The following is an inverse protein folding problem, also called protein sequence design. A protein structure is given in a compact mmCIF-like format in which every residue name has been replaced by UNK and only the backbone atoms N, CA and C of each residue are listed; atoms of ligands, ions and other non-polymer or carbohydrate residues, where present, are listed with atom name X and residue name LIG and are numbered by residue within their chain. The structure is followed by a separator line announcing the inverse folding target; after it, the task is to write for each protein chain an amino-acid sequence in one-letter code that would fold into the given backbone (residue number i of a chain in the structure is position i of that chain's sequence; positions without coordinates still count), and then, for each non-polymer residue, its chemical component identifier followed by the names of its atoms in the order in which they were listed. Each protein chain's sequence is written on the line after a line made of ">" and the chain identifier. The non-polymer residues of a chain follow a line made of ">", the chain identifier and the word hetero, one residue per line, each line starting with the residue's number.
data_IF_535475212425
#
_entry.id   IF_535475212425
#
_cell.length_a   1.000
_cell.length_b   1.000
_cell.length_c   1.000
_cell.angle_alpha   90.00
_cell.angle_beta   90.00
_cell.angle_gamma   90.00
#
_symmetry.space_group_name_H-M   'P 1'
#
loop_
_entity.id
_entity.type
_entity.pdbx_description
1 polymer ?
#
# COMPACT_ATOMS: atom_id res chain seq x y z
N UNK A 1 9.43 23.22 -13.40
CA UNK A 1 9.02 21.07 -13.35
C UNK A 1 8.35 20.46 -13.00
N UNK A 2 7.78 20.92 -11.39
CA UNK A 2 6.25 20.19 -11.18
C UNK A 2 5.39 20.12 -12.44
N UNK A 3 4.55 21.39 -12.38
CA UNK A 3 3.42 22.17 -13.38
C UNK A 3 3.73 20.98 -14.91
N UNK A 4 5.02 20.93 -15.34
CA UNK A 4 5.37 19.85 -16.24
C UNK A 4 4.91 19.08 -16.22
N UNK A 5 5.00 18.22 -15.17
CA UNK A 5 5.54 17.06 -14.83
C UNK A 5 3.22 16.64 -14.60
N UNK A 6 2.57 17.39 -14.15
CA UNK A 6 1.56 17.19 -13.77
C UNK A 6 0.90 17.26 -15.41
N UNK A 7 1.07 18.45 -15.83
CA UNK A 7 0.80 18.97 -17.22
C UNK A 7 1.25 17.18 -18.17
N UNK A 8 2.14 17.20 -18.50
CA UNK A 8 2.57 15.57 -19.24
C UNK A 8 1.73 14.49 -18.53
N UNK A 9 1.60 14.37 -16.73
CA UNK A 9 0.84 13.47 -16.72
C UNK A 9 -0.68 13.82 -17.20
N UNK A 10 -1.01 14.40 -17.02
CA UNK A 10 -2.83 14.69 -17.21
C UNK A 10 -3.19 14.30 -19.31
N UNK A 11 -2.20 14.86 -20.23
CA UNK A 11 -1.86 14.67 -21.08
C UNK A 11 -1.86 13.11 -21.32
N UNK A 12 -0.82 12.42 -20.71
CA UNK A 12 -0.93 10.83 -20.89
C UNK A 12 -2.38 9.90 -20.44
N UNK A 13 -2.52 10.75 -19.21
CA UNK A 13 -4.28 10.28 -18.43
C UNK A 13 -5.28 10.50 -19.82
N UNK A 14 -5.22 11.69 -20.60
CA UNK A 14 -6.51 11.91 -21.31
C UNK A 14 -5.71 10.92 -22.36
N UNK A 15 -5.13 10.87 -22.93
CA UNK A 15 -4.32 10.04 -24.55
C UNK A 15 -4.69 8.60 -24.29
N UNK A 16 -4.10 8.31 -23.51
CA UNK A 16 -4.39 6.71 -22.67
C UNK A 16 -5.90 6.24 -22.56
N UNK A 17 -6.70 7.09 -22.12
CA UNK A 17 -7.95 7.28 -21.53
C UNK A 17 -7.82 6.54 -20.26
N UNK A 18 -7.03 6.30 -19.39
CA UNK A 18 -6.46 5.64 -17.85
C UNK A 18 -7.59 5.64 -17.22
N UNK A 19 -7.91 3.89 -17.06
CA UNK A 19 -8.95 3.61 -16.20
C UNK A 19 -9.03 3.71 -15.17
N UNK A 20 -7.34 3.70 -14.24
CA UNK A 20 -7.50 3.44 -13.01
C UNK A 20 -8.20 2.24 -12.33
N UNK A 21 -8.15 0.92 -12.43
CA UNK A 21 -8.66 -0.17 -12.69
C UNK A 21 -8.65 -0.41 -10.77
N UNK A 22 -7.43 -0.06 -10.43
CA UNK A 22 -7.52 -0.58 -9.04
C UNK A 22 -8.58 0.76 -8.13
N UNK A 23 -8.47 1.84 -8.54
CA UNK A 23 -10.02 2.86 -8.15
C UNK A 23 -10.85 2.18 -8.28
N UNK A 24 -11.25 1.49 -9.34
CA UNK A 24 -12.76 1.04 -9.53
C UNK A 24 -13.11 -0.33 -8.62
N UNK A 25 -11.74 -0.87 -8.06
CA UNK A 25 -11.89 -2.16 -7.54
C UNK A 25 -12.36 -1.48 -6.41
N UNK A 26 -11.69 -0.20 -5.83
CA UNK A 26 -11.69 0.15 -4.24
C UNK A 26 -13.71 0.79 -3.95
N UNK A 27 -13.63 1.23 -5.65
CA UNK A 27 -14.88 1.34 -5.42
C UNK A 27 -16.26 0.61 -5.54
N UNK A 28 -16.03 -0.55 -6.52
CA UNK A 28 -17.01 -1.82 -6.52
C UNK A 28 -16.75 -2.14 -5.00
N UNK A 29 -16.01 -1.98 -4.02
CA UNK A 29 -15.82 -2.85 -3.01
C UNK A 29 -16.55 -2.23 -1.70
N UNK A 30 -16.19 -0.84 -1.90
CA UNK A 30 -17.15 -0.04 -0.82
C UNK A 30 -18.66 0.24 -1.51
N UNK A 31 -19.11 -0.34 -2.92
CA UNK A 31 -20.46 -0.38 -2.95
C UNK A 31 -20.90 -1.46 -2.76
N UNK A 32 -20.26 -2.73 -2.57
CA UNK A 32 -20.52 -4.12 -2.13
C UNK A 32 -20.89 -4.07 -0.49
N UNK A 33 -19.85 -3.42 -0.01
CA UNK A 33 -20.36 -3.13 1.69
C UNK A 33 -21.58 -1.76 1.92
N UNK A 34 -21.56 -1.13 1.25
CA UNK A 34 -23.17 -0.26 1.20
C UNK A 34 -24.39 -1.05 0.72
N UNK A 35 -24.22 -1.76 -0.03
CA UNK A 35 -25.52 -2.70 -0.63
C UNK A 35 -25.61 -4.05 -0.19
N UNK A 36 -24.96 -4.56 0.86
CA UNK A 36 -25.04 -5.50 1.14
C UNK A 36 -24.35 -7.07 0.46
N UNK A 37 -23.89 -6.65 -0.40
CA UNK A 37 -23.39 -8.00 -1.43
C UNK A 37 -21.85 -8.35 -1.04
N UNK A 38 -22.06 -9.53 -1.47
CA UNK A 38 -20.75 -10.47 -1.21
C UNK A 38 -19.59 -10.00 -1.96
N UNK A 39 -18.60 -9.34 -0.96
CA UNK A 39 -17.29 -8.91 -0.89
C UNK A 39 -16.33 -9.53 -1.91
N UNK A 40 -16.06 -11.07 -1.64
CA UNK A 40 -15.63 -11.98 -2.41
C UNK A 40 -16.15 -12.49 -3.70
N UNK A 41 -17.06 -12.47 -4.00
CA UNK A 41 -17.67 -12.90 -5.19
C UNK A 41 -17.66 -11.70 -6.28
N UNK A 42 -17.66 -10.65 -5.81
CA UNK A 42 -17.01 -9.29 -6.60
C UNK A 42 -16.53 -9.47 -7.91
N UNK A 43 -16.73 -9.28 -8.92
CA UNK A 43 -15.13 -8.91 -10.27
C UNK A 43 -15.53 -7.36 -10.78
N UNK A 44 -14.72 -7.25 -11.56
CA UNK A 44 -14.92 -5.81 -11.71
C UNK A 44 -15.00 -6.19 -13.28
N UNK A 45 -16.11 -5.74 -14.61
CA UNK A 45 -16.01 -6.77 -15.82
C UNK A 45 -14.98 -6.42 -16.35
N UNK A 46 -14.36 -5.26 -16.71
CA UNK A 46 -13.60 -5.19 -18.04
C UNK A 46 -12.47 -6.05 -17.35
N UNK A 47 -11.70 -5.89 -16.37
CA UNK A 47 -10.70 -6.85 -16.29
C UNK A 47 -10.97 -8.21 -15.60
N UNK A 48 -12.47 -8.88 -15.14
CA UNK A 48 -12.49 -9.58 -14.17
C UNK A 48 -11.43 -9.61 -12.62
N UNK A 49 -11.26 -8.64 -12.00
CA UNK A 49 -10.34 -8.23 -11.15
C UNK A 49 -11.15 -8.32 -9.82
N UNK A 50 -10.43 -9.17 -9.02
CA UNK A 50 -11.18 -9.71 -8.00
C UNK A 50 -11.17 -8.58 -6.39
N UNK A 51 -11.72 -8.44 -5.68
CA UNK A 51 -11.82 -8.02 -3.99
C UNK A 51 -10.46 -8.84 -3.73
N UNK A 52 -9.15 -7.60 -3.16
CA UNK A 52 -7.80 -8.21 -2.50
C UNK A 52 -7.95 -7.92 -1.66
N UNK A 53 -8.37 -7.00 -0.84
CA UNK A 53 -8.33 -5.76 0.57
C UNK A 53 -8.84 -6.61 1.88
N UNK A 54 -8.32 -6.13 3.04
CA UNK A 54 -9.17 -6.66 4.14
C UNK A 54 -10.63 -6.12 4.26
N UNK A 55 -11.77 -6.63 4.85
CA UNK A 55 -12.77 -6.06 5.05
C UNK A 55 -13.09 -4.24 5.59
N UNK A 56 -11.68 -4.33 6.37
CA UNK A 56 -11.86 -2.83 6.79
C UNK A 56 -11.15 -1.80 5.92
N UNK A 57 -10.48 -2.04 5.09
CA UNK A 57 -10.18 -1.70 3.90
C UNK A 57 -11.84 -1.44 3.07
N UNK A 58 -12.30 -2.21 2.62
CA UNK A 58 -13.60 -1.84 1.76
C UNK A 58 -14.69 -1.36 2.30
N UNK A 59 -14.46 -1.22 3.98
CA UNK A 59 -15.59 -0.21 4.91
C UNK A 59 -15.14 1.22 4.07
N UNK A 60 -13.58 1.26 4.04
CA UNK A 60 -13.21 2.77 3.84
C UNK A 60 -13.27 3.38 2.55
N UNK A 61 -13.47 2.14 1.95
CA UNK A 61 -13.49 2.87 -0.06
C UNK A 61 -14.90 3.11 -0.15
N UNK A 62 -15.90 2.57 1.02
CA UNK A 62 -17.50 2.97 1.48
C UNK A 62 -17.83 5.05 0.69
N UNK A 63 -17.22 5.69 0.59
CA UNK A 63 -17.25 7.40 0.18
C UNK A 63 -17.17 6.84 -1.09
N UNK A 64 -16.23 6.30 -2.02
CA UNK A 64 -15.93 6.11 -3.36
C UNK A 64 -16.95 5.90 -4.17
N UNK A 65 -17.82 4.84 -3.47
CA UNK A 65 -19.18 3.78 -4.17
C UNK A 65 -19.65 5.27 -5.33
N UNK A 66 -20.19 6.20 -4.12
CA UNK A 66 -20.96 7.42 -4.21
C UNK A 66 -20.55 8.61 -5.23
N UNK A 67 -19.35 8.39 -5.06
CA UNK A 67 -18.50 9.45 -6.03
C UNK A 67 -18.51 9.66 -7.48
N UNK A 68 -18.90 9.88 -8.36
CA UNK A 68 -18.59 10.30 -9.90
C UNK A 68 -17.17 9.91 -10.14
N UNK A 69 -17.28 8.76 -11.43
CA UNK A 69 -15.70 8.05 -11.49
C UNK A 69 -14.84 9.31 -12.01
N UNK A 70 -15.38 10.04 -13.05
CA UNK A 70 -14.54 11.45 -13.41
C UNK A 70 -13.72 12.18 -12.15
N UNK A 71 -14.65 12.67 -11.01
CA UNK A 71 -14.34 13.18 -9.68
C UNK A 71 -13.28 12.40 -9.22
N UNK A 72 -13.72 11.38 -9.07
CA UNK A 72 -12.85 10.22 -8.01
C UNK A 72 -10.80 10.05 -9.03
N UNK A 73 -11.47 10.14 -10.04
CA UNK A 73 -9.86 10.09 -10.94
C UNK A 73 -9.17 11.73 -10.43
N UNK A 74 -9.67 12.71 -10.64
CA UNK A 74 -8.91 13.75 -10.30
C UNK A 74 -8.87 13.65 -8.35
N UNK A 75 -9.23 13.58 -7.82
CA UNK A 75 -9.51 13.10 -6.07
C UNK A 75 -8.06 12.24 -5.99
N UNK A 76 -8.16 11.12 -6.50
CA UNK A 76 -7.12 9.97 -6.84
C UNK A 76 -6.27 10.91 -6.92
N UNK A 77 -5.78 10.86 -8.31
CA UNK A 77 -4.16 11.57 -8.96
C UNK A 77 -3.56 12.95 -7.63
N UNK A 78 -4.56 13.74 -7.28
CA UNK A 78 -4.07 14.61 -6.70
C UNK A 78 -3.88 14.46 -4.97
N UNK A 79 -5.03 13.32 -4.36
CA UNK A 79 -4.18 12.71 -3.70
C UNK A 79 -2.84 12.19 -3.60
N UNK A 80 -3.04 11.04 -4.71
CA UNK A 80 -1.56 10.43 -4.36
C UNK A 80 -0.07 11.65 -4.64
N UNK A 81 -0.55 12.82 -5.22
CA UNK A 81 0.65 13.78 -5.54
C UNK A 81 0.51 14.34 -4.29
N UNK A 82 -0.30 14.71 -3.51
CA UNK A 82 0.29 15.42 -2.18
C UNK A 82 0.79 14.12 -1.32
N UNK A 83 0.36 12.95 -1.26
CA UNK A 83 0.91 12.06 -0.29
C UNK A 83 2.62 11.66 -1.06
N UNK A 84 2.76 11.68 -2.46
CA UNK A 84 4.10 11.93 -2.83
C UNK A 84 5.00 13.03 -1.63
N UNK A 85 4.41 14.24 -2.38
CA UNK A 85 5.19 15.29 -1.32
C UNK A 85 5.49 14.70 -0.02
N UNK A 86 4.28 14.14 0.58
CA UNK A 86 4.34 13.97 1.94
C UNK A 86 6.07 13.01 2.73
N UNK A 87 5.74 12.23 1.84
CA UNK A 87 6.53 10.89 1.78
C UNK A 87 7.81 11.33 1.51
N UNK A 88 7.97 11.89 0.32
CA UNK A 88 9.13 13.10 0.79
C UNK A 88 9.83 13.30 1.27
N UNK A 89 8.73 14.49 1.76
CA UNK A 89 9.09 15.64 2.98
C UNK A 89 9.63 14.81 4.48
N UNK A 90 8.93 13.31 4.57
CA UNK A 90 9.51 12.70 5.92
C UNK A 90 10.37 11.93 5.44
N UNK A 91 10.85 11.32 4.10
CA UNK A 91 11.54 11.04 4.22
C UNK A 91 13.24 11.78 4.12
N UNK A 92 12.78 13.05 3.50
CA UNK A 92 14.29 13.89 3.93
C UNK A 92 14.11 14.62 5.49
N UNK A 93 13.17 14.66 6.30
CA UNK A 93 12.97 14.45 7.91
C UNK A 93 13.91 13.23 8.57
N UNK A 94 13.78 11.78 8.34
CA UNK A 94 14.25 11.10 8.78
C UNK A 94 15.88 11.14 8.15
N UNK A 95 16.22 11.31 6.77
CA UNK A 95 17.23 11.59 6.54
C UNK A 95 18.40 12.63 7.20
N UNK A 96 17.72 13.78 7.58
CA UNK A 96 18.19 15.15 7.87
C UNK A 96 18.86 16.01 6.96
N UNK A 97 17.96 15.55 5.71
CA UNK A 97 18.96 16.30 4.58
C UNK A 97 17.92 16.42 3.58
N UNK A 98 17.75 17.52 2.70
CA UNK A 98 18.45 18.59 2.31
C UNK A 98 18.22 19.35 4.19
N UNK A 99 19.08 20.48 3.70
CA UNK A 99 19.10 21.45 4.99
C UNK A 99 17.15 22.04 4.73
N UNK A 100 16.53 22.73 6.16
CA UNK A 100 15.00 22.88 5.99
C UNK A 100 14.96 23.99 5.54
N UNK A 101 15.87 25.06 4.60
CA UNK A 101 15.34 25.93 3.72
C UNK A 101 15.40 25.58 2.43
N UNK A 102 16.30 24.51 1.88
CA UNK A 102 16.37 23.76 0.62
C UNK A 102 15.15 22.29 0.54
N UNK A 103 14.53 21.94 1.88
CA UNK A 103 13.35 20.90 1.83
C UNK A 103 12.11 21.32 1.36
N UNK A 104 11.39 22.14 0.80
CA UNK A 104 10.85 22.54 0.20
C UNK A 104 10.88 22.34 -1.14
N UNK A 105 11.99 22.66 -1.96
CA UNK A 105 12.32 22.70 -3.35
C UNK A 105 12.80 21.31 -3.25
N UNK A 106 13.13 20.67 -2.87
CA UNK A 106 13.85 19.04 -2.85
C UNK A 106 12.23 18.35 -2.89
N UNK A 107 11.72 18.79 -1.99
CA UNK A 107 10.23 17.66 -1.94
C UNK A 107 9.36 17.98 -3.71
N UNK A 108 9.41 19.41 -4.35
CA UNK A 108 8.63 19.68 -5.43
C UNK A 108 9.30 18.81 -6.54
N UNK A 109 11.06 18.65 -6.46
CA UNK A 109 11.32 18.10 -7.00
C UNK A 109 11.09 16.56 -7.68
N UNK A 110 10.85 16.12 -5.95
CA UNK A 110 10.97 14.74 -5.90
C UNK A 110 8.93 14.73 -6.57
N UNK A 111 8.45 15.38 -6.24
CA UNK A 111 7.25 14.87 -6.83
C UNK A 111 7.01 15.27 -8.31
N UNK A 112 8.13 16.12 -8.53
CA UNK A 112 7.90 16.23 -10.21
C UNK A 112 8.44 14.80 -11.08
N UNK A 113 9.79 14.56 -10.26
CA UNK A 113 10.61 13.01 -11.23
C UNK A 113 9.94 11.97 -10.66
N UNK A 114 9.96 11.97 -9.14
CA UNK A 114 9.37 10.68 -8.47
C UNK A 114 8.35 10.23 -9.12
N UNK A 115 7.30 11.18 -9.27
CA UNK A 115 5.66 10.77 -10.21
C UNK A 115 6.05 9.63 -11.37
N UNK A 116 7.24 9.76 -12.08
CA UNK A 116 7.73 9.12 -13.03
C UNK A 116 8.51 7.86 -12.76
N UNK A 117 9.08 7.39 -11.43
CA UNK A 117 9.41 6.18 -11.08
C UNK A 117 8.71 5.10 -11.14
N UNK A 118 8.75 3.63 -11.65
CA UNK A 118 8.11 3.09 -12.15
C UNK A 118 7.11 2.27 -10.95
N UNK A 119 7.33 2.02 -9.42
CA UNK A 119 6.68 1.72 -8.51
C UNK A 119 5.48 3.21 -8.00
N UNK A 120 6.25 4.09 -8.36
CA UNK A 120 4.75 5.34 -8.02
C UNK A 120 4.15 5.59 -9.37
N UNK A 121 4.62 5.66 -10.26
CA UNK A 121 3.88 5.63 -11.98
C UNK A 121 2.85 4.62 -11.54
N UNK A 122 2.93 3.49 -11.35
CA UNK A 122 1.86 2.51 -11.32
C UNK A 122 0.74 3.07 -10.35
N UNK A 123 0.83 3.63 -9.19
CA UNK A 123 0.19 3.72 -8.16
C UNK A 123 -0.34 5.04 -8.73
N UNK A 124 -0.06 5.62 -9.70
CA UNK A 124 -0.62 6.44 -10.33
C UNK A 124 -1.46 6.46 -11.22
N UNK A 125 -0.93 5.40 -12.23
CA UNK A 125 -1.94 4.60 -13.27
C UNK A 125 -2.74 3.83 -12.92
N UNK A 126 -2.70 2.79 -11.69
CA UNK A 126 -4.13 2.06 -11.32
C UNK A 126 -4.73 2.84 -10.41
N UNK A 127 -4.55 3.69 -9.51
CA UNK A 127 -4.88 4.40 -8.49
C UNK A 127 -5.04 3.83 -7.30
N UNK A 128 -3.68 3.32 -6.99
CA UNK A 128 -3.62 2.93 -6.10
C UNK A 128 -3.38 3.77 -4.74
N UNK A 129 -3.64 3.18 -3.17
CA UNK A 129 -3.38 3.60 -2.06
C UNK A 129 -1.73 3.67 -1.43
N UNK A 130 -1.32 3.00 -2.30
CA UNK A 130 0.02 2.85 -1.57
C UNK A 130 0.77 3.83 -0.82
N UNK A 131 1.10 4.41 -1.72
CA UNK A 131 1.41 6.14 -1.46
C UNK A 131 1.04 6.35 0.10
N UNK A 132 -0.43 6.30 0.56
CA UNK A 132 -1.13 6.34 1.48
C UNK A 132 -0.36 5.55 3.23
N UNK A 133 -0.14 4.35 2.32
CA UNK A 133 -0.24 3.48 3.22
C UNK A 133 1.50 3.85 3.80
N UNK A 134 2.22 3.97 2.65
CA UNK A 134 3.58 4.21 2.85
C UNK A 134 3.96 5.45 4.24
N UNK A 135 3.07 6.49 3.48
CA UNK A 135 2.94 7.61 4.05
C UNK A 135 2.60 7.34 5.68
N UNK A 136 1.52 7.07 6.15
CA UNK A 136 1.44 5.99 7.17
C UNK A 136 2.62 5.73 7.82
N UNK A 137 3.31 4.82 7.39
CA UNK A 137 4.05 3.94 8.14
C UNK A 137 5.48 5.07 8.13
N UNK A 138 5.85 5.45 7.70
CA UNK A 138 6.91 6.53 7.45
C UNK A 138 6.73 7.39 8.61
N UNK A 139 5.22 7.96 8.68
CA UNK A 139 4.90 8.96 9.78
C UNK A 139 4.97 8.10 10.98
N UNK A 140 4.84 7.46 11.12
CA UNK A 140 4.95 6.83 12.23
C UNK A 140 5.89 6.43 13.14
N UNK A 141 6.73 5.91 12.13
CA UNK A 141 8.18 5.79 12.40
C UNK A 141 9.06 6.86 12.78
N UNK A 142 8.88 8.03 12.11
CA UNK A 142 9.22 9.17 12.33
C UNK A 142 9.36 10.09 13.79
N UNK A 143 8.53 9.19 14.46
CA UNK A 143 7.71 9.94 15.60
C UNK A 143 8.90 9.51 16.49
N UNK A 144 8.96 10.30 17.80
CA UNK A 144 9.92 9.92 18.99
C UNK A 144 9.52 8.27 19.64
N UNK A 145 9.95 7.51 20.08
CA UNK A 145 9.90 6.44 20.85
C UNK A 145 9.19 6.46 21.92
N UNK A 146 9.14 7.97 22.29
CA UNK A 146 8.39 8.20 24.05
C UNK A 146 6.95 8.32 23.19
N UNK A 147 6.29 8.61 22.16
CA UNK A 147 5.07 9.15 21.57
C UNK A 147 4.02 7.98 22.08
N UNK A 148 3.62 8.17 22.96
CA UNK A 148 2.01 7.02 23.35
C UNK A 148 1.16 5.96 22.06
N UNK A 149 1.06 7.13 21.27
CA UNK A 149 0.28 6.37 19.98
C UNK A 149 1.29 5.99 18.73
N UNK A 150 2.89 5.75 19.02
CA UNK A 150 3.77 4.94 18.35
C UNK A 150 3.24 3.53 17.74
N UNK A 151 2.74 3.13 16.55
CA UNK A 151 2.63 2.03 16.36
C UNK A 151 0.90 2.01 15.58
N UNK A 152 0.68 3.35 16.16
CA UNK A 152 -0.97 3.05 15.43
C UNK A 152 -1.00 2.70 14.36
N UNK A 153 -0.26 4.19 13.33
CA UNK A 153 -1.14 3.90 12.22
C UNK A 153 -0.07 3.17 11.38
N UNK A 154 0.99 2.32 11.42
CA UNK A 154 1.71 1.21 11.44
C UNK A 154 0.44 -0.02 11.40
N UNK A 155 0.00 -0.03 12.60
CA UNK A 155 -1.55 -1.52 12.50
C UNK A 155 -3.03 -0.82 11.57
N UNK A 156 -3.13 0.32 11.70
CA UNK A 156 -3.89 0.58 10.67
C UNK A 156 -3.40 0.43 9.34
N UNK A 157 -2.31 0.81 8.86
CA UNK A 157 -1.43 0.36 7.79
C UNK A 157 -1.04 -1.06 7.38
N UNK A 158 -1.55 -1.60 8.22
CA UNK A 158 -1.48 -3.38 8.23
C UNK A 158 -3.21 -3.60 8.13
N UNK A 159 -4.26 -3.12 8.58
CA UNK A 159 -5.22 -3.28 8.69
C UNK A 159 -5.88 -3.52 7.14
N UNK A 160 -5.34 -1.95 6.41
CA UNK A 160 -5.61 -1.90 4.72
C UNK A 160 -5.19 -2.69 4.28
N UNK A 161 -3.70 -2.56 4.39
CA UNK A 161 -2.86 -3.96 3.38
C UNK A 161 -1.97 -4.42 4.18
N UNK A 162 -1.95 -5.90 3.84
CA UNK A 162 -1.19 -6.58 5.13
C UNK A 162 0.25 -6.41 4.96
N UNK A 163 1.10 -5.76 3.99
CA UNK A 163 2.47 -5.78 3.83
C UNK A 163 2.94 -5.09 5.12
N UNK A 164 2.22 -3.77 5.25
CA UNK A 164 2.90 -2.91 6.24
C UNK A 164 3.36 -3.59 7.96
N UNK A 165 2.86 -4.91 8.03
CA UNK A 165 2.56 -5.57 9.10
C UNK A 165 3.89 -5.92 9.49
N UNK A 166 4.99 -6.31 8.35
CA UNK A 166 6.65 -6.11 8.66
C UNK A 166 6.82 -4.84 9.58
N UNK A 167 6.25 -3.76 9.62
CA UNK A 167 7.22 -2.88 10.30
C UNK A 167 7.02 -3.19 11.66
N UNK A 168 6.02 -3.50 12.21
CA UNK A 168 5.53 -4.29 13.66
C UNK A 168 6.64 -5.42 14.17
N UNK A 169 6.96 -6.30 12.87
CA UNK A 169 7.82 -6.99 13.51
C UNK A 169 9.48 -6.17 13.64
N UNK A 170 10.02 -5.12 12.57
CA UNK A 170 10.72 -4.25 12.86
C UNK A 170 10.81 -3.63 14.41
N UNK A 171 9.90 -3.62 14.58
CA UNK A 171 9.70 -2.33 15.58
C UNK A 171 9.68 -3.40 16.84
N UNK A 172 9.46 -4.69 16.78
CA UNK A 172 9.91 -5.55 18.00
C UNK A 172 11.11 -6.24 18.11
N UNK A 173 12.13 -6.24 16.54
CA UNK A 173 13.70 -6.80 16.52
C UNK A 173 14.56 -5.39 16.98
N UNK A 174 14.16 -3.93 17.23
CA UNK A 174 14.63 -2.86 17.42
C UNK A 174 14.59 -2.55 18.94
N UNK A 175 13.84 -3.47 19.39
CA UNK A 175 13.49 -3.35 21.17
C UNK A 175 12.49 -2.59 21.26
N UNK A 176 12.17 -2.02 19.90
CA UNK A 176 10.58 -0.97 20.40
C UNK A 176 9.40 -1.98 20.81
N UNK A 177 9.15 -2.90 21.56
CA UNK A 177 8.16 -3.75 22.11
C UNK A 177 6.38 -3.18 22.37
N UNK A 178 6.89 -1.74 23.22
CA UNK A 178 5.52 -1.02 23.34
C UNK A 178 4.94 -0.71 21.83
N UNK A 179 5.85 0.22 21.26
CA UNK A 179 5.09 0.91 19.47
C UNK A 179 4.67 -0.95 18.71
N UNK A 180 5.66 -1.77 18.80
CA UNK A 180 4.78 -3.12 18.31
C UNK A 180 4.05 -3.75 18.43
N UNK A 181 3.54 -3.68 20.50
CA UNK A 181 2.68 -4.29 20.83
C UNK A 181 1.16 -3.13 20.20
N UNK A 182 1.61 -1.52 20.28
CA UNK A 182 0.14 -0.84 19.86
C UNK A 182 -0.21 -0.77 18.45
N UNK A 183 1.12 -1.34 17.73
CA UNK A 183 0.76 -1.56 16.20
C UNK A 183 -0.17 -2.94 16.13
N UNK A 184 0.37 -4.20 17.29
CA UNK A 184 -0.74 -4.86 16.68
C UNK A 184 -1.84 -4.94 17.64
N UNK A 185 -2.22 -4.03 18.59
CA UNK A 185 -3.65 -3.90 18.77
C UNK A 185 -4.22 -3.31 17.96
N UNK A 186 -3.64 -1.98 17.16
CA UNK A 186 -4.65 -1.67 16.46
C UNK A 186 -4.76 -2.22 15.50
N UNK A 187 -4.23 -2.78 14.20
CA UNK A 187 -4.34 -3.69 14.08
C UNK A 187 -5.15 -4.95 14.18
N UNK A 188 -5.11 -5.52 15.21
CA UNK A 188 -6.75 -6.44 15.95
C UNK A 188 -7.78 -5.09 15.42
N UNK A 189 -8.02 -4.59 16.35
CA UNK A 189 -8.82 -3.68 16.21
C UNK A 189 -9.67 -3.33 15.15
N UNK A 190 -8.43 -3.10 13.99
CA UNK A 190 -9.07 -3.11 12.67
C UNK A 190 -10.02 -4.52 12.28
N UNK A 191 -9.44 -5.23 12.95
CA UNK A 191 -10.47 -7.01 12.09
C UNK A 191 -11.49 -7.00 12.96
N UNK A 192 -11.36 -6.50 13.77
CA UNK A 192 -12.60 -6.37 14.85
C UNK A 192 -13.43 -5.55 14.33
N UNK A 193 -13.36 -4.47 13.63
CA UNK A 193 -14.56 -3.41 12.64
C UNK A 193 -14.65 -4.27 11.91
N UNK A 194 -14.08 -4.97 11.11
CA UNK A 194 -14.34 -5.81 10.19
C UNK A 194 -15.33 -6.82 10.01
N UNK A 195 -14.71 -7.61 11.46
CA UNK A 195 -15.85 -8.74 12.21
C UNK A 195 -17.14 -8.43 12.44
N UNK A 196 -17.04 -6.66 12.92
CA UNK A 196 -18.68 -6.26 13.87
C UNK A 196 -19.66 -5.80 12.69
N UNK A 197 -18.77 -5.68 11.47
CA UNK A 197 -20.10 -5.14 10.16
C UNK A 197 -19.95 -5.60 9.05
N UNK A 198 -18.55 -7.08 8.85
CA UNK A 198 -18.58 -7.60 8.07
C UNK A 198 -18.11 -9.08 8.13
N UNK A 199 -19.12 -9.31 9.35
CA UNK A 199 -18.59 -10.96 10.21
C UNK A 199 -17.88 -12.23 9.12
N UNK A 200 -18.71 -12.56 8.00
CA UNK A 200 -18.61 -13.49 6.64
C UNK A 200 -17.24 -13.38 6.11
N UNK A 201 -16.93 -11.89 5.73
CA UNK A 201 -16.20 -11.47 4.76
C UNK A 201 -14.77 -11.48 5.84
N UNK A 202 -14.87 -11.15 6.91
CA UNK A 202 -14.01 -11.18 7.92
C UNK A 202 -13.00 -12.67 8.02
N UNK A 203 -13.80 -13.42 8.21
CA UNK A 203 -13.20 -15.08 8.56
C UNK A 203 -12.79 -15.19 7.03
N UNK A 204 -13.45 -15.10 5.96
CA UNK A 204 -13.26 -15.57 4.64
C UNK A 204 -11.86 -15.21 4.31
N UNK A 205 -11.32 -13.68 4.77
CA UNK A 205 -10.47 -13.28 4.40
C UNK A 205 -9.24 -13.72 4.96
N UNK A 206 -9.09 -14.20 6.32
CA UNK A 206 -8.90 -13.98 7.62
C UNK A 206 -8.02 -15.89 7.03
N UNK A 207 -9.19 -16.71 7.03
CA UNK A 207 -9.02 -17.90 6.65
C UNK A 207 -8.81 -18.79 5.58
N UNK A 208 -8.88 -18.05 4.00
CA UNK A 208 -8.95 -18.53 3.05
C UNK A 208 -7.99 -17.43 2.13
N UNK A 209 -8.66 -16.24 1.76
CA UNK A 209 -8.43 -14.99 0.66
C UNK A 209 -7.33 -14.81 0.98
N UNK A 210 -6.60 -14.61 1.97
CA UNK A 210 -5.14 -14.24 2.46
C UNK A 210 -4.14 -15.16 1.97
N UNK A 211 -4.65 -16.28 1.61
CA UNK A 211 -3.56 -17.60 1.48
C UNK A 211 -3.60 -18.13 0.18
N UNK A 212 -4.77 -17.11 -0.77
CA UNK A 212 -5.03 -17.76 -2.22
C UNK A 212 -3.92 -16.04 -3.25
N UNK A 213 -2.64 -16.57 -3.49
CA UNK A 213 -2.25 -15.65 -3.38
C UNK A 213 -1.86 -15.55 -5.30
N UNK A 214 -2.49 -16.13 -6.22
CA UNK A 214 -2.66 -16.34 -7.83
C UNK A 214 -4.03 -15.57 -7.38
N UNK A 215 -4.82 -15.15 -6.48
CA UNK A 215 -6.13 -14.47 -7.21
C UNK A 215 -5.67 -13.22 -7.13
N UNK A 216 -3.89 -12.68 -6.89
CA UNK A 216 -3.95 -11.31 -6.70
C UNK A 216 -3.57 -10.75 -8.38
N UNK A 217 -2.87 -11.75 -9.06
CA UNK A 217 -2.36 -11.32 -10.29
C UNK A 217 -1.31 -12.67 -10.80
N UNK A 218 -0.74 -12.64 -12.04
CA UNK A 218 -0.07 -13.84 -12.27
C UNK A 218 1.33 -13.41 -11.90
N UNK A 219 2.11 -14.91 -11.46
CA UNK A 219 3.42 -14.68 -10.79
C UNK A 219 4.39 -14.44 -11.74
N UNK A 220 4.09 -14.76 -12.83
CA UNK A 220 5.39 -13.90 -13.81
C UNK A 220 5.54 -12.43 -14.55
N UNK A 221 3.79 -12.03 -14.32
CA UNK A 221 3.73 -10.67 -14.98
C UNK A 221 5.06 -9.61 -14.54
N UNK A 222 5.80 -8.79 -15.63
CA UNK A 222 6.78 -7.97 -15.27
C UNK A 222 6.53 -7.02 -14.33
N UNK A 223 5.20 -6.70 -13.75
CA UNK A 223 4.66 -5.56 -12.63
C UNK A 223 5.35 -6.60 -10.97
N UNK A 224 5.36 -7.99 -11.01
CA UNK A 224 5.85 -8.83 -10.19
C UNK A 224 7.51 -8.70 -9.76
N UNK A 225 7.68 -7.70 -9.23
CA UNK A 225 8.83 -7.48 -8.66
C UNK A 225 9.60 -8.02 -7.31
N UNK A 226 8.24 -9.31 -6.73
CA UNK A 226 8.95 -10.26 -6.16
C UNK A 226 10.23 -11.54 -5.84
N UNK A 227 10.93 -11.99 -5.52
CA UNK A 227 11.53 -12.71 -6.07
C UNK A 227 11.19 -14.04 -6.50
N UNK A 228 10.07 -14.16 -6.04
CA UNK A 228 9.02 -15.31 -6.23
C UNK A 228 8.81 -15.09 -8.17
N UNK A 229 8.36 -13.60 -8.33
CA UNK A 229 8.24 -13.57 -9.67
C UNK A 229 9.85 -13.00 -10.48
N UNK A 230 10.28 -13.05 -10.07
CA UNK A 230 11.48 -13.11 -10.72
C UNK A 230 12.01 -14.53 -10.75
N UNK A 231 11.71 -15.15 -10.05
CA UNK A 231 12.27 -16.99 -10.24
C UNK A 231 11.56 -17.50 -11.28
N UNK A 232 9.78 -17.48 -11.28
CA UNK A 232 9.33 -17.86 -11.90
C UNK A 232 9.51 -17.36 -13.51
N UNK A 233 9.89 -16.10 -14.01
CA UNK A 233 10.54 -15.40 -15.04
C UNK A 233 11.56 -15.83 -15.55
N UNK A 234 12.96 -15.85 -14.73
CA UNK A 234 14.08 -16.76 -15.34
C UNK A 234 13.76 -18.48 -15.06
N UNK A 235 13.34 -18.85 -14.65
CA UNK A 235 13.17 -20.48 -14.59
C UNK A 235 12.18 -20.72 -15.71
N UNK A 236 11.54 -19.94 -15.65
CA UNK A 236 10.21 -19.91 -16.85
C UNK A 236 8.91 -21.42 -16.49
N UNK A 237 8.62 -20.92 -14.65
CA UNK A 237 7.93 -22.12 -14.58
C UNK A 237 6.96 -21.05 -13.44
N UNK A 238 5.50 -22.02 -13.70
CA UNK A 238 4.73 -21.42 -12.77
C UNK A 238 5.29 -21.68 -10.96
N UNK A 239 5.65 -22.12 -10.89
CA UNK A 239 6.48 -23.19 -9.85
C UNK A 239 7.88 -23.02 -9.20
N UNK A 240 8.35 -22.27 -8.88
CA UNK A 240 9.48 -21.73 -8.68
C UNK A 240 10.30 -22.37 -7.65
N UNK A 241 9.65 -23.30 -6.76
CA UNK A 241 10.10 -24.55 -5.95
C UNK A 241 10.21 -23.53 -4.74
N UNK A 242 10.68 -23.91 -3.61
CA UNK A 242 11.42 -23.84 -1.95
C UNK A 242 12.62 -22.72 -2.23
N UNK A 243 13.39 -22.56 -3.74
CA UNK A 243 14.86 -21.60 -3.89
C UNK A 243 13.87 -20.39 -3.47
N UNK A 244 12.97 -19.81 -4.21
CA UNK A 244 12.88 -18.63 -4.19
C UNK A 244 12.49 -18.17 -2.33
N UNK A 245 11.68 -18.95 -2.11
CA UNK A 245 11.11 -18.53 -0.07
C UNK A 245 12.11 -18.68 0.78
N UNK A 246 13.18 -19.42 0.45
CA UNK A 246 14.65 -19.49 0.96
C UNK A 246 15.62 -17.96 0.85
N UNK A 247 15.46 -17.98 -0.40
CA UNK A 247 15.82 -16.52 -0.67
C UNK A 247 14.92 -15.58 -0.14
N UNK A 248 13.99 -15.58 -0.04
CA UNK A 248 13.13 -14.47 0.50
C UNK A 248 12.81 -14.44 1.85
N UNK A 249 13.47 -15.15 2.68
CA UNK A 249 13.55 -15.28 4.03
C UNK A 249 14.86 -14.56 4.19
N UNK A 250 15.96 -15.63 3.29
CA UNK A 250 17.57 -14.95 3.26
C UNK A 250 17.29 -13.00 3.44
N UNK A 251 16.50 -12.56 2.48
CA UNK A 251 16.48 -10.87 2.06
C UNK A 251 16.05 -10.50 3.39
N UNK A 252 14.63 -10.98 3.80
CA UNK A 252 13.76 -10.47 5.20
C UNK A 252 14.73 -10.13 6.31
N UNK A 253 15.49 -11.06 6.29
CA UNK A 253 16.39 -11.80 7.68
C UNK A 253 17.20 -10.86 7.89
N UNK A 254 18.32 -11.00 6.52
CA UNK A 254 19.10 -9.93 6.58
C UNK A 254 18.70 -8.65 6.91
N UNK A 255 18.02 -7.96 6.05
CA UNK A 255 17.20 -6.98 5.72
C UNK A 255 16.83 -5.99 7.25
N UNK A 256 16.30 -6.88 7.86
CA UNK A 256 15.35 -7.01 9.74
C UNK A 256 16.52 -6.67 9.98
N UNK A 257 17.78 -7.66 10.33
CA UNK A 257 18.59 -7.36 11.30
C UNK A 257 19.90 -6.36 11.32
N UNK A 258 20.06 -6.01 9.56
CA UNK A 258 20.63 -4.57 9.65
C UNK A 258 19.86 -3.61 10.20
N UNK A 259 18.46 -3.25 9.66
CA UNK A 259 17.63 -1.98 10.10
C UNK A 259 17.46 -2.33 11.64
N UNK A 260 17.78 -3.19 12.15
CA UNK A 260 17.35 -3.35 13.76
C UNK A 260 18.45 -3.10 14.42
N UNK A 261 19.86 -3.05 13.59
CA UNK A 261 21.13 -3.25 14.50
C UNK A 261 21.49 -1.64 14.35
N UNK A 262 21.16 -0.77 12.90
CA UNK A 262 21.32 0.31 12.54
C UNK A 262 20.17 1.75 13.47
N UNK A 263 19.03 0.43 14.14
CA UNK A 263 18.06 1.56 15.48
C UNK A 263 18.66 1.84 16.14
N UNK A 264 19.45 1.84 16.87
CA UNK A 264 20.45 1.83 18.42
C UNK A 264 20.89 3.26 18.20
#
# INVERSE_FOLDING_TARGET
>A
MLALSVAAWTVLVAVARVPMADMLVYRAEGAAVLNGDDLYALRVTEWNLPATYPPFAAMLFTPTAVVPVPVLKVLVTAGNLVLLGVLAHLSFRCADWPSPPRRPAAVLLVAAFGLWLEPVFQTFWFGQVNLLVAALVLWDLSRPDTARGKGIAIGVAAGVKLTPGIFAVYLLLSGRVRAAAVAAVAFVATVLAGAAFLPGETVEFFTLRMFETERVGELWIVDNQSLQGLMARVLRTREPGALWAAAAVAVAAFGLAVAARTAT
#
